data_IF_819971102034
#
_entry.id   IF_819971102034
#
_cell.length_a   1.000
_cell.length_b   1.000
_cell.length_c   1.000
_cell.angle_alpha   90.00
_cell.angle_beta   90.00
_cell.angle_gamma   90.00
#
_symmetry.space_group_name_H-M   'P 1'
#
loop_
_entity.id
_entity.type
_entity.pdbx_description
1 polymer ?
#
# COMPACT_ATOMS: atom_id res chain seq x y z
N UNK A 1 -11.05 15.77 14.15
CA UNK A 1 -9.98 15.45 14.19
C UNK A 1 -9.70 15.09 12.46
N UNK A 2 -8.22 16.07 12.35
CA UNK A 2 -8.39 16.33 10.25
C UNK A 2 -7.66 15.13 9.91
N UNK A 3 -8.20 14.03 9.00
CA UNK A 3 -7.41 12.94 8.18
C UNK A 3 -6.78 13.39 7.13
N UNK A 4 -5.38 13.37 6.71
CA UNK A 4 -4.63 13.71 6.11
C UNK A 4 -5.02 12.11 5.20
N UNK A 5 -4.57 12.36 3.46
CA UNK A 5 -4.45 11.55 2.85
C UNK A 5 -4.13 11.87 1.82
N UNK A 6 -2.48 11.02 0.80
CA UNK A 6 -2.17 11.16 -0.20
C UNK A 6 -2.46 9.94 -1.41
N UNK A 7 -3.17 10.36 -2.24
CA UNK A 7 -3.67 9.16 -3.26
C UNK A 7 -2.79 9.44 -4.59
N UNK A 8 -2.77 8.39 -5.62
CA UNK A 8 -1.93 8.80 -6.83
C UNK A 8 -2.88 8.48 -7.84
N UNK A 9 -2.84 9.19 -9.09
CA UNK A 9 -3.46 9.20 -10.21
C UNK A 9 -2.74 9.45 -11.17
N UNK A 10 -2.21 8.05 -11.94
CA UNK A 10 -0.84 8.30 -13.11
C UNK A 10 0.21 8.60 -12.17
N UNK A 11 0.47 8.32 -11.15
CA UNK A 11 2.28 8.49 -10.78
C UNK A 11 2.10 9.97 -10.38
N UNK A 12 1.14 10.45 -10.06
CA UNK A 12 1.19 12.03 -10.01
C UNK A 12 0.75 11.93 -8.29
N UNK A 13 0.59 12.21 -7.42
CA UNK A 13 0.08 13.04 -5.93
C UNK A 13 -1.19 13.59 -6.13
N UNK A 14 -2.41 13.00 -5.39
CA UNK A 14 -3.37 13.98 -5.42
C UNK A 14 -3.98 13.92 -3.80
N UNK A 15 -3.24 15.32 -3.08
CA UNK A 15 -3.58 15.25 -1.36
C UNK A 15 -4.64 16.22 -1.39
N UNK A 16 -4.77 14.79 -0.33
CA UNK A 16 -6.68 15.28 0.45
C UNK A 16 -6.93 15.10 1.77
N UNK A 17 -7.98 15.57 2.11
CA UNK A 17 -8.44 15.61 3.35
C UNK A 17 -9.68 15.20 3.97
N UNK A 18 -10.09 14.31 4.56
CA UNK A 18 -11.36 13.91 4.84
C UNK A 18 -12.02 15.03 5.82
N UNK A 19 -13.20 15.75 5.88
CA UNK A 19 -14.09 16.53 6.78
C UNK A 19 -14.74 15.84 7.61
N UNK A 20 -15.09 15.74 8.12
CA UNK A 20 -15.36 14.39 9.10
C UNK A 20 -16.92 15.43 9.50
N UNK A 21 -17.09 16.91 9.85
CA UNK A 21 -18.29 17.25 10.20
C UNK A 21 -19.59 17.15 8.73
N UNK A 22 -18.73 17.36 7.62
CA UNK A 22 -19.88 17.34 6.48
C UNK A 22 -19.79 15.85 5.61
N UNK A 23 -18.51 15.03 5.96
CA UNK A 23 -18.74 14.06 5.56
C UNK A 23 -18.39 13.96 4.31
N UNK A 24 -17.19 14.71 3.57
CA UNK A 24 -16.47 15.16 2.28
C UNK A 24 -15.21 14.71 2.44
N UNK A 25 -14.72 14.60 1.06
CA UNK A 25 -13.22 14.91 1.13
C UNK A 25 -13.25 16.25 0.34
N UNK A 26 -12.00 17.01 0.67
CA UNK A 26 -10.88 18.15 -0.11
C UNK A 26 -10.33 17.68 -0.55
N UNK A 27 -9.62 18.00 -1.58
CA UNK A 27 -8.20 17.96 -2.56
C UNK A 27 -7.66 19.54 -2.68
N UNK A 28 -6.54 18.75 -3.22
CA UNK A 28 -5.82 19.62 -3.74
C UNK A 28 -5.93 20.17 -4.96
N UNK A 29 -6.18 22.01 -4.42
CA UNK A 29 -6.65 22.28 -6.12
C UNK A 29 -5.94 22.18 -6.69
N UNK A 30 -4.29 22.66 -7.01
CA UNK A 30 -3.15 22.86 -7.60
C UNK A 30 -2.78 20.95 -7.99
N UNK A 31 -3.05 20.11 -7.46
CA UNK A 31 -2.53 18.91 -7.71
C UNK A 31 -3.67 18.54 -8.51
N UNK A 32 -5.42 18.80 -8.77
CA UNK A 32 -5.83 18.84 -9.65
C UNK A 32 -5.92 19.23 -11.01
N UNK A 33 -5.20 20.49 -10.93
CA UNK A 33 -5.21 21.24 -11.85
C UNK A 33 -4.05 20.61 -12.58
N UNK A 34 -3.02 20.14 -11.85
CA UNK A 34 -1.95 19.37 -12.78
C UNK A 34 -1.98 18.56 -13.55
N UNK A 35 -3.31 17.34 -12.99
CA UNK A 35 -3.34 16.18 -13.72
C UNK A 35 -4.48 16.56 -14.55
N UNK A 36 -5.56 17.53 -14.51
CA UNK A 36 -6.88 17.52 -15.53
C UNK A 36 -5.96 18.34 -16.73
N UNK A 37 -5.26 19.31 -16.45
CA UNK A 37 -4.57 19.90 -17.53
C UNK A 37 -3.60 19.90 -17.82
N UNK A 38 -2.34 19.44 -17.19
CA UNK A 38 -1.07 18.84 -17.91
C UNK A 38 -0.13 20.47 -17.30
N UNK A 39 -1.16 21.48 -17.10
CA UNK A 39 0.01 22.78 -16.81
C UNK A 39 1.36 22.63 -16.33
N UNK A 40 2.15 23.14 -16.98
CA UNK A 40 3.63 23.31 -15.92
C UNK A 40 3.72 24.51 -14.65
N UNK A 41 2.93 24.83 -14.98
CA UNK A 41 2.49 26.15 -13.63
C UNK A 41 1.02 25.86 -13.24
N UNK A 42 0.87 24.95 -12.41
CA UNK A 42 -0.59 24.52 -12.25
C UNK A 42 -1.14 25.43 -10.81
N UNK A 43 -0.24 26.29 -10.03
CA UNK A 43 -0.63 27.08 -9.33
C UNK A 43 -0.85 28.37 -9.59
N UNK A 44 -0.05 29.05 -10.89
CA UNK A 44 -0.56 30.27 -11.03
C UNK A 44 -2.04 29.91 -12.19
N UNK A 45 -2.09 28.72 -12.65
CA UNK A 45 -3.18 28.45 -12.83
C UNK A 45 -4.05 28.08 -12.86
N UNK A 46 -4.13 27.78 -11.55
CA UNK A 46 -5.38 27.44 -10.47
C UNK A 46 -5.65 29.30 -9.87
N UNK A 47 -5.00 29.59 -9.19
CA UNK A 47 -5.00 31.70 -9.33
C UNK A 47 -5.94 32.06 -10.50
N UNK A 48 -5.82 32.06 -11.53
CA UNK A 48 -6.24 32.60 -13.19
C UNK A 48 -7.69 31.96 -12.90
N UNK A 49 -7.49 30.83 -13.05
CA UNK A 49 -9.31 30.06 -12.98
C UNK A 49 -9.86 30.74 -12.05
N UNK A 50 -9.61 30.36 -10.63
CA UNK A 50 -10.09 30.92 -9.04
C UNK A 50 -10.86 32.16 -9.48
N UNK A 51 -9.79 33.14 -9.91
CA UNK A 51 -10.43 34.46 -10.27
C UNK A 51 -11.31 34.76 -11.26
N UNK A 52 -11.29 33.78 -12.51
CA UNK A 52 -12.07 34.21 -13.37
C UNK A 52 -13.50 33.50 -13.34
N UNK A 53 -13.80 32.65 -12.32
CA UNK A 53 -14.62 31.79 -12.44
C UNK A 53 -15.57 31.99 -10.86
N UNK A 54 -16.18 32.81 -10.65
CA UNK A 54 -16.54 32.69 -9.04
C UNK A 54 -17.46 32.00 -8.32
N UNK A 55 -17.87 30.91 -9.32
CA UNK A 55 -18.46 29.40 -8.70
C UNK A 55 -16.99 28.60 -8.02
N UNK A 56 -15.70 28.47 -8.55
CA UNK A 56 -15.06 28.19 -7.24
C UNK A 56 -14.91 28.33 -6.68
N UNK A 57 -14.80 29.96 -5.85
CA UNK A 57 -14.76 30.26 -4.90
C UNK A 57 -15.39 29.62 -3.82
N UNK A 58 -16.76 29.15 -3.97
CA UNK A 58 -17.91 28.90 -3.29
C UNK A 58 -17.54 27.31 -2.82
N UNK A 59 -16.92 26.48 -3.84
CA UNK A 59 -16.35 25.29 -3.82
C UNK A 59 -15.07 24.87 -3.52
N UNK A 60 -14.34 25.64 -2.94
CA UNK A 60 -12.56 25.68 -2.65
C UNK A 60 -12.56 26.85 -1.07
N UNK A 61 -11.68 25.97 -0.37
CA UNK A 61 -11.61 26.17 1.15
C UNK A 61 -9.83 26.37 0.65
N UNK A 62 -9.26 26.35 2.81
CA UNK A 62 -8.00 26.23 2.65
C UNK A 62 -7.75 25.57 3.81
N UNK A 63 -6.84 24.65 3.63
CA UNK A 63 -6.44 23.59 4.96
C UNK A 63 -4.59 23.20 4.78
N UNK A 64 -4.51 23.17 5.88
CA UNK A 64 -3.21 22.64 6.14
C UNK A 64 -2.67 21.22 5.11
N UNK A 65 -2.20 21.68 4.10
CA UNK A 65 -1.56 20.34 3.36
C UNK A 65 -0.05 19.75 3.62
N UNK A 66 0.31 18.67 3.39
CA UNK A 66 1.58 18.53 3.35
C UNK A 66 2.41 18.63 2.19
N UNK A 67 3.68 19.24 2.36
CA UNK A 67 4.34 19.74 0.96
C UNK A 67 5.16 18.59 0.59
N UNK A 68 5.98 18.77 -0.51
CA UNK A 68 7.40 17.70 -0.58
C UNK A 68 8.42 17.96 0.05
N UNK A 69 8.73 19.62 0.96
CA UNK A 69 10.00 19.34 2.19
C UNK A 69 8.83 18.87 3.32
N UNK A 70 8.24 17.72 3.53
CA UNK A 70 8.06 17.15 4.95
C UNK A 70 6.95 18.36 5.56
N UNK A 71 6.92 19.90 5.41
CA UNK A 71 6.29 20.64 6.20
C UNK A 71 4.26 20.86 5.51
N UNK A 72 3.96 21.53 6.51
CA UNK A 72 2.37 21.71 6.67
C UNK A 72 2.21 22.85 5.82
N UNK A 73 1.52 23.28 4.88
CA UNK A 73 1.35 25.25 4.30
C UNK A 73 -0.18 25.06 3.92
N UNK A 74 -0.82 26.08 4.51
CA UNK A 74 -2.24 26.27 4.13
C UNK A 74 -2.35 26.29 2.09
N UNK A 75 -3.22 25.22 1.54
CA UNK A 75 -2.99 25.10 0.52
C UNK A 75 -4.56 25.53 0.17
N UNK A 76 -4.74 26.01 -0.97
CA UNK A 76 -6.52 25.48 -1.58
C UNK A 76 -6.59 24.14 -1.82
N UNK A 77 -7.99 24.24 -1.45
CA UNK A 77 -8.40 22.72 -1.61
C UNK A 77 -10.02 22.64 -1.89
N UNK A 78 -10.12 21.77 -2.83
CA UNK A 78 -11.68 21.89 -3.61
C UNK A 78 -12.39 20.53 -3.36
N UNK A 79 -13.40 21.17 -3.25
CA UNK A 79 -14.65 19.52 -3.05
C UNK A 79 -15.11 19.41 -4.17
N UNK A 80 -15.75 17.55 -4.35
CA UNK A 80 -15.86 17.31 -5.51
C UNK A 80 -16.55 17.91 -6.62
N UNK A 81 -17.76 19.15 -6.41
CA UNK A 81 -17.90 19.90 -7.02
C UNK A 81 -17.17 21.15 -7.56
N UNK A 82 -16.39 21.13 -6.99
CA UNK A 82 -15.30 21.51 -7.36
C UNK A 82 -14.46 21.53 -8.45
N UNK A 83 -13.95 20.32 -8.07
CA UNK A 83 -13.46 19.47 -9.42
C UNK A 83 -14.68 19.01 -11.19
N UNK A 84 -15.70 19.05 -10.68
CA UNK A 84 -17.06 19.07 -11.58
C UNK A 84 -17.00 20.32 -12.52
N UNK A 85 -16.73 21.65 -11.81
CA UNK A 85 -16.89 22.47 -12.28
C UNK A 85 -15.51 23.03 -13.37
N UNK A 86 -13.71 22.67 -12.26
CA UNK A 86 -13.00 23.00 -13.37
C UNK A 86 -12.91 21.40 -14.67
N UNK A 87 -13.41 20.89 -14.65
CA UNK A 87 -13.75 19.70 -15.44
C UNK A 87 -14.49 20.26 -16.64
N UNK A 88 -15.54 21.31 -16.26
CA UNK A 88 -16.64 22.02 -17.57
C UNK A 88 -15.42 23.25 -18.01
N UNK A 89 -14.62 23.72 -17.23
CA UNK A 89 -13.94 24.83 -17.33
C UNK A 89 -12.89 24.02 -18.29
N UNK A 90 -12.03 23.62 -18.01
CA UNK A 90 -11.21 22.89 -19.10
C UNK A 90 -11.11 22.19 -20.01
N UNK A 91 -12.45 21.95 -20.04
CA UNK A 91 -13.25 20.72 -21.24
C UNK A 91 -11.63 19.77 -21.34
N UNK A 92 -11.40 18.94 -20.23
CA UNK A 92 -10.32 18.27 -20.68
C UNK A 92 -10.72 16.64 -20.65
N UNK A 93 -9.81 16.48 -21.87
CA UNK A 93 -10.27 14.56 -21.84
C UNK A 93 -9.24 14.04 -20.59
N UNK A 94 -8.59 14.68 -19.73
CA UNK A 94 -8.31 14.10 -18.61
C UNK A 94 -9.25 13.66 -17.90
N UNK A 95 -10.13 15.03 -17.60
CA UNK A 95 -10.89 14.87 -16.82
C UNK A 95 -11.75 13.51 -16.52
N UNK A 96 -12.31 13.17 -17.96
CA UNK A 96 -13.43 12.01 -17.54
C UNK A 96 -12.51 10.59 -16.96
N UNK A 97 -11.75 10.43 -17.18
CA UNK A 97 -10.35 9.43 -16.62
C UNK A 97 -10.62 9.78 -15.01
N UNK A 98 -9.93 10.78 -15.04
CA UNK A 98 -10.10 11.49 -13.14
C UNK A 98 -11.02 11.33 -12.90
N UNK A 99 -12.22 11.62 -13.31
CA UNK A 99 -13.40 12.08 -12.77
C UNK A 99 -14.13 10.55 -12.17
N UNK A 100 -13.67 8.84 -12.76
CA UNK A 100 -14.50 8.11 -12.72
C UNK A 100 -13.37 7.11 -11.35
N UNK A 101 -12.13 7.62 -11.38
CA UNK A 101 -10.99 7.59 -10.37
C UNK A 101 -11.59 8.09 -9.34
N UNK A 102 -11.79 9.41 -9.15
CA UNK A 102 -12.81 9.80 -8.11
C UNK A 102 -13.58 9.99 -7.28
N UNK A 103 -14.33 9.10 -8.48
CA UNK A 103 -16.07 8.23 -7.84
C UNK A 103 -15.85 6.93 -7.47
N UNK A 104 -14.41 6.79 -7.13
CA UNK A 104 -14.03 5.42 -6.06
C UNK A 104 -14.76 4.25 -7.32
N UNK A 105 -14.92 4.32 -8.56
CA UNK A 105 -15.36 3.27 -9.61
C UNK A 105 -14.25 3.02 -10.29
N UNK A 106 -12.97 3.13 -10.20
CA UNK A 106 -11.87 2.38 -10.62
C UNK A 106 -10.90 2.80 -9.49
N UNK A 107 -10.76 2.68 -8.56
CA UNK A 107 -9.61 2.44 -7.30
C UNK A 107 -9.29 0.82 -7.79
N UNK A 108 -7.46 0.54 -8.11
CA UNK A 108 -7.64 -0.68 -8.20
C UNK A 108 -7.64 -1.67 -6.86
N UNK A 109 -7.44 -2.81 -7.27
CA UNK A 109 -7.55 -3.93 -6.19
C UNK A 109 -6.71 -3.49 -4.99
N UNK A 110 -5.46 -3.14 -5.64
CA UNK A 110 -4.51 -2.89 -4.95
C UNK A 110 -4.46 -1.75 -3.71
N UNK A 111 -5.18 -0.46 -4.47
CA UNK A 111 -5.60 1.19 -3.54
C UNK A 111 -6.69 0.35 -2.70
N UNK A 112 -7.55 -0.44 -2.83
CA UNK A 112 -8.56 -0.40 -2.11
C UNK A 112 -7.47 -1.58 -1.06
N UNK A 113 -7.07 -2.42 -1.29
CA UNK A 113 -6.24 -3.35 -0.29
C UNK A 113 -5.47 -2.53 1.01
N UNK A 114 -4.56 -1.57 -0.12
CA UNK A 114 -3.54 -1.13 0.49
C UNK A 114 -3.98 -0.08 1.71
N UNK A 115 -5.35 0.53 1.50
CA UNK A 115 -6.03 0.83 2.42
C UNK A 115 -6.55 0.33 3.70
N UNK A 116 -7.31 -1.15 4.02
CA UNK A 116 -7.00 -1.62 4.74
C UNK A 116 -5.87 -2.17 5.28
N UNK A 117 -4.80 -2.13 4.90
CA UNK A 117 -3.57 -2.61 4.99
C UNK A 117 -3.17 -1.70 6.13
N UNK A 118 -3.40 -0.21 5.84
CA UNK A 118 -3.31 0.82 7.06
C UNK A 118 -4.21 1.28 8.48
N UNK A 119 -4.96 0.36 8.16
CA UNK A 119 -5.73 0.21 9.44
C UNK A 119 -5.64 -1.46 10.11
N UNK A 120 -5.28 -2.11 9.36
CA UNK A 120 -4.61 -3.58 10.43
C UNK A 120 -3.30 -2.77 11.69
N UNK A 121 -2.85 -2.18 11.45
CA UNK A 121 -2.34 -2.05 12.88
C UNK A 121 -2.83 -1.37 14.29
N UNK A 122 -4.71 -0.88 13.75
CA UNK A 122 -5.19 -1.10 14.85
C UNK A 122 -5.94 -1.90 14.88
N UNK A 123 -6.08 -2.93 14.31
CA UNK A 123 -6.85 -4.18 14.99
C UNK A 123 -5.98 -5.31 15.78
N UNK A 124 -6.76 -6.04 16.35
CA UNK A 124 -6.60 -7.14 17.12
C UNK A 124 -6.78 -9.06 16.53
N UNK A 125 -6.33 -8.59 14.94
CA UNK A 125 -6.66 -9.51 14.08
C UNK A 125 -5.93 -11.10 14.16
N UNK A 126 -4.81 -10.92 14.45
CA UNK A 126 -3.90 -11.93 14.90
C UNK A 126 -3.60 -12.04 16.46
N UNK A 127 -4.02 -13.24 16.95
CA UNK A 127 -3.64 -13.78 18.26
C UNK A 127 -2.49 -14.11 18.47
N UNK A 128 -1.35 -13.49 19.46
CA UNK A 128 0.28 -14.31 19.59
C UNK A 128 0.78 -15.22 19.07
N UNK A 129 -0.43 -16.58 19.38
CA UNK A 129 -0.31 -17.71 19.31
C UNK A 129 -0.08 -18.03 17.89
N UNK A 130 -0.85 -17.45 17.20
CA UNK A 130 -1.09 -17.53 15.43
C UNK A 130 0.18 -16.82 14.76
N UNK A 131 0.69 -16.07 15.89
CA UNK A 131 1.64 -15.06 14.93
C UNK A 131 2.98 -16.35 14.34
N UNK A 132 3.61 -16.60 13.47
CA UNK A 132 4.49 -17.28 12.61
C UNK A 132 3.63 -18.62 12.17
N UNK A 133 2.38 -18.43 11.90
CA UNK A 133 1.58 -19.55 11.57
C UNK A 133 0.86 -19.46 10.08
N UNK A 134 0.38 -20.22 9.41
CA UNK A 134 -0.11 -19.85 8.12
C UNK A 134 -1.67 -19.55 8.49
N UNK A 135 -2.31 -19.74 9.72
CA UNK A 135 -3.64 -18.98 9.90
C UNK A 135 -3.40 -17.67 10.13
N UNK A 136 -2.34 -17.06 10.43
CA UNK A 136 -2.18 -15.87 10.80
C UNK A 136 -2.07 -15.01 9.07
N UNK A 137 -1.73 -15.16 8.67
CA UNK A 137 -1.16 -15.13 7.15
C UNK A 137 -2.21 -14.97 6.37
N UNK A 138 -2.95 -16.18 6.41
CA UNK A 138 -4.44 -16.20 5.70
C UNK A 138 -5.49 -15.38 6.42
N UNK A 139 -5.27 -14.92 7.25
CA UNK A 139 -6.08 -13.97 8.42
C UNK A 139 -5.85 -12.57 7.64
N UNK A 140 -4.79 -12.09 7.48
CA UNK A 140 -4.08 -10.87 7.11
C UNK A 140 -4.79 -10.53 5.20
N UNK A 141 -4.22 -11.91 5.05
CA UNK A 141 -4.93 -11.98 3.11
C UNK A 141 -6.06 -12.01 3.30
N UNK A 142 -6.78 -12.16 3.95
CA UNK A 142 -8.39 -12.52 4.37
C UNK A 142 -8.87 -10.60 4.36
N UNK A 143 -8.42 -10.40 5.50
CA UNK A 143 -8.96 -8.69 5.86
C UNK A 143 -8.24 -8.06 4.27
N UNK A 144 -6.88 -7.94 3.84
CA UNK A 144 -6.50 -6.91 2.99
C UNK A 144 -7.39 -7.19 2.06
N UNK A 145 -7.48 -8.40 1.31
CA UNK A 145 -8.93 -8.87 -0.20
C UNK A 145 -9.87 -9.02 -0.09
N UNK A 146 -10.82 -9.39 1.04
CA UNK A 146 -11.88 -9.19 1.25
C UNK A 146 -13.09 -8.79 0.79
N UNK A 147 -14.15 -9.06 -0.18
CA UNK A 147 -14.34 -8.34 -1.48
C UNK A 147 -13.76 -7.92 -2.56
N UNK A 148 -12.69 -7.85 -2.44
CA UNK A 148 -11.69 -7.83 -3.83
C UNK A 148 -11.46 -8.76 -4.60
N UNK A 149 -11.11 -10.11 -3.96
CA UNK A 149 -10.47 -11.48 -4.08
C UNK A 149 -11.94 -12.43 -3.86
N UNK A 150 -12.46 -13.31 -4.93
CA UNK A 150 -13.13 -14.21 -4.63
C UNK A 150 -12.25 -15.22 -4.00
N UNK A 151 -11.28 -15.50 -3.87
CA UNK A 151 -10.04 -16.27 -3.66
C UNK A 151 -9.95 -15.73 -1.88
N UNK A 152 -9.68 -13.96 -1.20
CA UNK A 152 -9.29 -13.91 -0.33
C UNK A 152 -9.32 -14.52 0.94
N UNK A 153 -7.82 -14.98 1.52
CA UNK A 153 -7.86 -16.17 2.83
C UNK A 153 -7.99 -17.60 2.27
N UNK A 154 -8.15 -17.49 1.03
CA UNK A 154 -8.53 -19.01 0.70
C UNK A 154 -7.19 -19.39 -0.11
N UNK A 155 -6.74 -20.78 0.39
CA UNK A 155 -5.45 -21.81 0.24
C UNK A 155 -5.75 -22.24 -1.25
N UNK A 156 -4.88 -22.05 -2.44
CA UNK A 156 -4.99 -22.47 -3.71
C UNK A 156 -5.01 -23.67 -3.95
N UNK A 157 -5.75 -24.44 -4.65
CA UNK A 157 -5.39 -25.86 -5.15
C UNK A 157 -4.37 -25.77 -6.68
N UNK A 158 -4.35 -25.03 -7.02
CA UNK A 158 -3.90 -25.16 -8.25
C UNK A 158 -2.10 -24.38 -8.18
N UNK A 159 -1.23 -24.81 -8.99
CA UNK A 159 -0.02 -24.60 -9.32
C UNK A 159 0.23 -23.77 -9.76
N UNK A 160 0.80 -22.32 -9.52
CA UNK A 160 1.47 -21.34 -10.28
C UNK A 160 2.52 -20.98 -10.29
N UNK A 161 3.14 -19.96 -11.12
CA UNK A 161 4.32 -20.01 -11.50
C UNK A 161 4.01 -18.23 -11.93
N UNK A 162 5.54 -17.41 -11.75
CA UNK A 162 5.90 -16.44 -11.56
C UNK A 162 7.41 -16.34 -12.82
N UNK A 163 7.34 -15.52 -13.59
CA UNK A 163 8.35 -15.73 -14.44
C UNK A 163 8.77 -17.50 -14.97
N UNK A 164 10.02 -17.60 -14.59
CA UNK A 164 10.53 -19.30 -14.85
C UNK A 164 10.37 -19.72 -13.26
N UNK A 165 10.12 -19.33 -12.07
CA UNK A 165 9.69 -19.95 -11.02
C UNK A 165 8.84 -20.85 -10.54
N UNK A 166 8.56 -21.65 -10.61
CA UNK A 166 7.56 -22.62 -9.80
C UNK A 166 7.33 -22.43 -8.55
N UNK A 167 6.30 -22.35 -7.89
CA UNK A 167 5.62 -22.52 -6.58
C UNK A 167 5.33 -23.55 -6.40
N UNK A 168 5.22 -23.60 -4.91
CA UNK A 168 5.14 -25.19 -4.26
C UNK A 168 3.67 -26.08 -5.02
N UNK A 169 4.09 -26.78 -5.14
CA UNK A 169 2.74 -27.89 -6.20
C UNK A 169 1.54 -27.72 -5.31
N UNK A 170 0.47 -27.14 -5.79
CA UNK A 170 -0.97 -27.13 -4.72
C UNK A 170 -1.93 -28.24 -4.43
N UNK A 171 -1.02 -29.40 -4.79
CA UNK A 171 -1.83 -30.66 -4.22
C UNK A 171 -1.44 -30.68 -3.11
N UNK A 172 0.02 -30.27 -2.94
CA UNK A 172 0.68 -30.81 -1.63
C UNK A 172 0.89 -29.86 -0.47
N UNK A 173 0.45 -28.51 -1.01
CA UNK A 173 0.46 -27.29 -0.69
C UNK A 173 -0.12 -27.61 0.79
N UNK A 174 -1.10 -28.00 1.23
CA UNK A 174 -1.83 -28.12 2.53
C UNK A 174 -0.63 -28.73 3.90
N UNK A 175 0.01 -30.22 3.24
CA UNK A 175 0.85 -30.35 3.77
C UNK A 175 2.30 -29.65 3.93
N UNK A 176 2.83 -29.31 3.20
CA UNK A 176 3.79 -27.66 2.67
C UNK A 176 3.50 -27.05 4.56
N UNK A 177 2.75 -26.65 4.40
CA UNK A 177 2.25 -25.36 4.86
C UNK A 177 1.81 -25.83 6.57
N UNK A 178 1.39 -27.24 6.65
CA UNK A 178 1.37 -28.10 8.00
C UNK A 178 3.15 -28.15 8.32
N UNK A 179 3.66 -28.14 7.85
CA UNK A 179 5.72 -28.25 8.17
C UNK A 179 5.89 -26.98 8.30
N UNK A 180 5.67 -26.13 7.48
CA UNK A 180 6.28 -24.49 7.79
C UNK A 180 5.73 -24.27 8.88
N UNK A 181 4.53 -24.52 9.67
CA UNK A 181 4.27 -23.83 10.95
C UNK A 181 5.20 -24.52 12.20
N UNK A 182 5.43 -25.40 11.66
CA UNK A 182 6.52 -26.11 12.66
C UNK A 182 7.98 -25.76 12.97
N UNK A 183 8.04 -24.75 11.91
CA UNK A 183 9.55 -24.17 11.35
C UNK A 183 10.01 -23.84 12.42
N UNK A 184 11.10 -23.21 12.91
CA UNK A 184 11.57 -22.84 14.41
C UNK A 184 11.45 -21.26 14.12
N UNK A 185 11.50 -20.12 14.80
CA UNK A 185 11.58 -18.50 14.42
C UNK A 185 12.20 -17.78 15.81
N UNK A 186 13.16 -18.24 16.29
CA UNK A 186 13.25 -18.27 17.45
C UNK A 186 14.21 -16.77 17.48
N UNK A 187 15.13 -16.99 16.17
CA UNK A 187 15.70 -15.46 15.84
C UNK A 187 15.27 -15.25 14.51
N UNK A 188 16.21 -14.03 14.31
CA UNK A 188 16.36 -13.50 13.09
C UNK A 188 16.52 -13.98 11.54
N UNK A 189 17.39 -15.06 12.10
CA UNK A 189 18.23 -16.26 11.08
C UNK A 189 17.00 -16.98 10.46
N UNK A 190 16.79 -17.84 11.71
CA UNK A 190 15.20 -18.74 11.63
C UNK A 190 14.22 -17.98 11.11
N UNK A 191 13.38 -16.88 11.18
CA UNK A 191 12.48 -15.80 10.69
C UNK A 191 12.99 -15.81 9.12
N UNK A 192 13.71 -15.42 8.69
CA UNK A 192 14.38 -15.38 7.70
C UNK A 192 13.98 -16.60 6.89
N UNK A 193 14.66 -17.61 7.19
CA UNK A 193 14.48 -19.07 6.79
C UNK A 193 12.69 -19.16 6.64
N UNK A 194 11.97 -19.18 7.52
CA UNK A 194 10.90 -19.19 7.53
C UNK A 194 9.69 -18.82 6.36
N UNK A 195 10.28 -17.33 6.27
CA UNK A 195 9.84 -16.28 5.73
C UNK A 195 9.95 -16.85 4.05
N UNK A 196 11.30 -17.12 3.49
CA UNK A 196 11.71 -17.67 2.41
C UNK A 196 10.90 -18.40 1.97
N UNK A 197 10.86 -19.94 2.76
CA UNK A 197 9.76 -20.92 2.58
C UNK A 197 8.19 -20.90 2.28
N UNK A 198 7.66 -19.76 3.37
CA UNK A 198 6.84 -19.13 3.66
C UNK A 198 5.89 -18.37 1.64
N UNK A 199 7.24 -17.86 1.51
CA UNK A 199 7.19 -17.46 0.14
C UNK A 199 7.25 -17.90 -1.33
N UNK A 200 7.88 -19.04 -1.01
CA UNK A 200 8.45 -20.06 -2.18
C UNK A 200 6.43 -20.87 -1.69
N UNK A 201 6.16 -21.52 -0.72
CA UNK A 201 4.91 -21.92 -0.76
C UNK A 201 4.04 -21.29 -1.24
N UNK A 202 3.80 -20.15 -1.35
CA UNK A 202 3.04 -18.67 -2.44
C UNK A 202 1.48 -19.18 -1.99
N UNK A 203 0.85 -19.16 -0.90
CA UNK A 203 -0.17 -20.13 -0.43
C UNK A 203 -1.47 -19.58 -1.51
N UNK A 204 -1.51 -17.85 -1.91
CA UNK A 204 -2.81 -17.57 -2.68
C UNK A 204 -2.45 -17.48 -3.78
N UNK A 205 -3.78 -17.58 -4.60
CA UNK A 205 -3.82 -17.40 -6.29
C UNK A 205 -2.97 -15.63 -6.68
N UNK A 206 -2.76 -14.72 -5.53
CA UNK A 206 -2.28 -13.46 -5.81
C UNK A 206 -2.09 -12.58 -4.20
N UNK A 207 -1.44 -12.03 -3.93
CA UNK A 207 -1.67 -11.12 -2.96
C UNK A 207 -0.64 -11.46 -1.92
N UNK A 208 0.38 -12.64 -2.36
CA UNK A 208 1.38 -13.00 -1.43
C UNK A 208 2.23 -12.58 -0.61
N UNK A 209 2.89 -11.35 -1.63
CA UNK A 209 4.18 -10.60 -1.67
C UNK A 209 3.64 -9.61 -0.59
N UNK A 210 2.36 -8.82 -0.44
CA UNK A 210 2.14 -7.99 0.78
C UNK A 210 1.57 -8.47 1.74
N UNK A 211 1.14 -9.88 1.99
CA UNK A 211 0.38 -10.15 2.95
C UNK A 211 1.41 -10.94 3.81
N UNK A 212 2.39 -11.65 2.50
CA UNK A 212 3.45 -12.27 3.77
C UNK A 212 4.64 -11.14 4.34
N UNK A 213 4.92 -10.15 3.79
CA UNK A 213 5.77 -9.04 4.38
C UNK A 213 4.97 -8.56 5.68
N UNK A 214 3.56 -8.26 5.80
CA UNK A 214 3.07 -8.40 6.80
C UNK A 214 3.12 -9.42 7.39
N UNK A 215 3.04 -10.39 7.43
CA UNK A 215 3.53 -11.50 8.46
C UNK A 215 4.52 -11.44 8.68
N UNK A 216 5.84 -11.22 8.32
CA UNK A 216 7.07 -11.26 8.29
C UNK A 216 7.36 -10.18 9.53
N UNK A 217 6.37 -9.05 9.19
CA UNK A 217 6.76 -7.75 10.72
C UNK A 217 6.64 -8.49 11.65
N UNK A 218 5.01 -8.94 11.42
CA UNK A 218 4.68 -9.35 12.83
C UNK A 218 5.19 -10.44 13.52
N UNK A 219 5.86 -11.22 13.04
CA UNK A 219 6.86 -12.39 13.12
C UNK A 219 8.06 -11.85 13.83
N UNK A 220 8.75 -10.75 13.43
CA UNK A 220 9.81 -10.24 14.16
C UNK A 220 9.42 -9.21 15.22
N UNK A 221 8.77 -8.91 15.68
CA UNK A 221 7.84 -7.73 16.07
C UNK A 221 7.98 -8.74 17.49
N UNK A 222 7.18 -10.14 17.29
CA UNK A 222 7.12 -10.60 18.49
C UNK A 222 8.10 -11.55 19.03
N UNK A 223 8.75 -11.92 18.26
CA UNK A 223 9.96 -13.23 18.34
C UNK A 223 11.21 -11.96 19.24
N UNK A 224 11.81 -10.76 18.84
CA UNK A 224 13.14 -10.43 18.78
C UNK A 224 12.33 -9.12 18.92
N UNK A 225 11.46 -8.32 19.00
CA UNK A 225 10.85 -6.67 19.38
C UNK A 225 11.65 -5.78 18.00
N UNK A 226 11.57 -6.49 17.09
CA UNK A 226 12.36 -5.42 15.96
C UNK A 226 11.13 -5.17 14.84
N UNK A 227 11.48 -4.38 13.41
CA UNK A 227 10.72 -4.95 12.19
C UNK A 227 11.36 -3.91 11.37
N UNK A 228 11.28 -4.39 10.07
CA UNK A 228 11.87 -3.85 9.08
C UNK A 228 11.25 -2.49 8.33
N UNK A 229 12.48 -1.71 8.40
CA UNK A 229 12.22 -0.17 7.70
C UNK A 229 12.44 -0.52 6.40
N UNK A 230 11.56 -1.29 5.47
CA UNK A 230 10.84 -1.06 4.27
C UNK A 230 11.66 -0.10 3.33
N UNK A 231 11.64 1.34 3.88
CA UNK A 231 12.34 2.29 3.25
C UNK A 231 14.02 2.23 2.87
N UNK A 232 14.09 1.57 3.40
CA UNK A 232 15.76 1.46 3.36
C UNK A 232 16.02 0.19 2.45
N UNK A 233 15.28 -0.37 1.35
CA UNK A 233 15.43 -1.20 0.73
C UNK A 233 15.08 -1.18 -0.80
N UNK A 234 15.83 -0.54 -2.14
CA UNK A 234 15.58 -0.89 -2.94
C UNK A 234 14.45 -1.71 -3.77
N UNK A 235 13.88 -1.36 -4.26
CA UNK A 235 12.79 -2.41 -5.17
C UNK A 235 13.58 -3.32 -5.86
N UNK A 236 14.70 -2.88 -6.93
CA UNK A 236 15.36 -4.22 -7.57
C UNK A 236 15.95 -4.92 -6.64
N UNK A 237 16.85 -4.52 -5.42
CA UNK A 237 17.17 -5.34 -4.68
C UNK A 237 16.78 -6.29 -3.77
N UNK A 238 15.35 -6.13 -3.21
CA UNK A 238 14.79 -6.84 -2.89
C UNK A 238 14.12 -8.39 -3.80
N UNK A 239 13.70 -7.74 -4.73
CA UNK A 239 12.84 -8.08 -6.48
C UNK A 239 14.05 -9.76 -6.17
N UNK A 240 15.62 -8.90 -6.64
CA UNK A 240 16.58 -9.88 -6.91
C UNK A 240 16.80 -11.16 -6.06
N UNK A 241 17.08 -10.49 -4.65
CA UNK A 241 17.52 -11.08 -3.66
C UNK A 241 16.28 -12.35 -3.48
N UNK A 242 15.12 -12.47 -3.64
CA UNK A 242 13.62 -12.96 -3.30
C UNK A 242 14.13 -14.16 -4.28
N UNK A 243 14.29 -13.95 -5.72
CA UNK A 243 14.36 -14.40 -6.69
C UNK A 243 15.67 -15.57 -6.61
N UNK A 244 16.79 -15.09 -6.18
CA UNK A 244 17.89 -15.99 -5.64
C UNK A 244 17.54 -16.70 -4.45
N UNK A 245 16.81 -15.93 -3.68
CA UNK A 245 16.35 -16.69 -1.74
C UNK A 245 16.19 -18.40 -1.57
N UNK A 246 15.48 -19.49 -3.35
CA UNK A 246 15.82 -20.52 -2.61
C UNK A 246 16.60 -21.11 -3.09
N UNK A 247 18.10 -20.50 -3.55
CA UNK A 247 19.02 -21.29 -3.98
C UNK A 247 20.25 -20.52 -2.63
N UNK A 248 20.37 -19.26 -2.63
CA UNK A 248 21.27 -18.56 -1.62
C UNK A 248 20.09 -17.23 -0.75
N UNK A 249 20.19 -17.99 0.53
CA UNK A 249 19.33 -17.13 1.15
C UNK A 249 19.80 -15.67 1.90
N UNK A 250 21.34 -15.82 1.53
CA UNK A 250 22.58 -14.89 2.29
C UNK A 250 22.42 -13.12 1.59
N UNK A 251 22.02 -13.39 0.61
CA UNK A 251 21.55 -11.93 -0.23
C UNK A 251 20.42 -10.86 0.47
N UNK A 252 19.06 -12.07 0.89
CA UNK A 252 17.81 -11.75 1.24
C UNK A 252 18.02 -11.30 2.66
N UNK A 253 18.80 -11.81 3.68
CA UNK A 253 18.89 -11.86 4.86
C UNK A 253 20.00 -10.57 5.32
N UNK A 254 20.94 -10.55 4.33
CA UNK A 254 21.98 -9.00 4.66
C UNK A 254 21.04 -8.30 4.54
N UNK A 255 20.24 -7.70 3.40
CA UNK A 255 19.28 -6.91 3.10
C UNK A 255 18.38 -6.33 4.02
N UNK A 256 17.58 -7.27 4.79
CA UNK A 256 16.31 -7.44 5.93
C UNK A 256 17.64 -6.93 6.90
N UNK A 257 18.49 -7.16 7.45
CA UNK A 257 19.17 -7.21 8.63
C UNK A 257 19.47 -6.30 8.62
N UNK A 258 20.41 -5.41 7.65
CA UNK A 258 20.72 -3.48 7.52
C UNK A 258 19.45 -2.94 7.62
N UNK A 259 18.07 -3.64 7.58
CA UNK A 259 16.59 -2.68 7.75
C UNK A 259 16.54 -2.74 8.88
N UNK A 260 16.73 -3.48 9.63
CA UNK A 260 16.23 -3.70 10.86
C UNK A 260 16.06 -2.45 11.87
N UNK A 261 14.61 -2.36 12.32
CA UNK A 261 15.00 -1.04 13.78
C UNK A 261 13.96 -1.74 14.89
N UNK A 262 14.25 -1.07 15.77
CA UNK A 262 13.60 -0.98 17.29
C UNK A 262 12.26 0.16 16.42
N UNK A 263 12.06 0.62 16.07
CA UNK A 263 11.07 1.82 15.61
C UNK A 263 9.45 1.16 15.60
N UNK A 264 9.15 0.22 16.19
CA UNK A 264 8.11 -1.23 16.34
C UNK A 264 6.30 -0.14 16.37
N UNK A 265 6.91 0.20 17.37
CA UNK A 265 5.20 1.35 17.42
C UNK A 265 5.16 2.67 16.42
N UNK A 266 6.12 2.79 15.91
CA UNK A 266 5.87 3.83 14.86
C UNK A 266 5.10 3.90 13.89
N UNK A 267 4.19 4.81 13.99
CA UNK A 267 2.97 4.37 12.61
C UNK A 267 3.45 5.15 11.52
N UNK A 268 4.07 5.86 11.99
CA UNK A 268 4.78 6.60 9.82
C UNK A 268 5.44 5.37 9.14
N UNK A 269 6.59 4.82 10.16
CA UNK A 269 7.34 3.77 9.26
C UNK A 269 6.23 2.71 8.81
N UNK A 270 5.33 2.18 9.96
CA UNK A 270 3.95 1.06 9.48
C UNK A 270 3.68 1.73 7.94
N UNK A 271 3.05 2.65 7.94
CA UNK A 271 2.76 3.04 6.63
C UNK A 271 3.51 3.06 5.60
N UNK A 272 4.63 4.03 5.50
CA UNK A 272 5.59 3.73 4.94
C UNK A 272 6.38 2.94 4.13
N UNK A 273 6.31 1.76 5.14
CA UNK A 273 6.37 0.07 5.03
C UNK A 273 5.71 -0.79 4.06
N UNK A 274 4.12 -0.68 4.53
CA UNK A 274 2.92 -0.56 3.63
C UNK A 274 3.23 0.26 1.94
N UNK A 275 3.06 1.39 2.28
CA UNK A 275 3.71 2.35 0.71
C UNK A 275 4.53 0.88 -0.16
N UNK A 276 5.53 0.91 0.56
CA UNK A 276 6.77 0.45 -0.78
C UNK A 276 6.70 -1.38 -0.58
N UNK A 277 5.94 -1.55 0.32
CA UNK A 277 5.34 -3.19 0.00
C UNK A 277 4.05 -3.24 -0.84
N UNK A 278 3.64 -2.43 -1.51
CA UNK A 278 2.70 -2.48 -2.60
C UNK A 278 3.54 -2.24 -3.57
N UNK A 279 4.60 -0.78 -3.48
CA UNK A 279 5.00 -0.27 -4.57
C UNK A 279 5.98 -1.43 -5.19
N UNK A 280 6.19 -2.26 -4.56
CA UNK A 280 7.33 -3.55 -5.22
C UNK A 280 6.15 -4.53 -5.96
N UNK A 281 5.15 -4.09 -6.06
CA UNK A 281 4.19 -5.36 -6.71
C UNK A 281 3.92 -4.70 -8.01
N UNK A 282 3.50 -3.35 -8.70
CA UNK A 282 3.66 -2.68 -9.04
C UNK A 282 4.51 -3.57 -10.53
N UNK A 283 3.90 -3.65 -11.45
CA UNK A 283 4.30 -3.76 -12.97
C UNK A 283 4.63 -2.34 -13.36
N UNK A 284 6.43 -2.39 -13.70
CA UNK A 284 6.93 -1.76 -14.60
C UNK A 284 6.70 -1.07 -16.13
#
# INVERSE_FOLDING_TARGET
MIKHSIRFFLNKPVRAIWDYKNSKWWYSAVDIIQIISASKNPRILWNTLKRRNGQLLKFCKQFKLFATDGKKYNSDVICENGIKELGFILKSNSYAKFKKWLEGSNDSIDEQSRRKAYELYKTTLVNDDEIGKTISLVKIHGYLFEGLYNFAGKIRTKTISKGNFTFANGDFLPQILSDLDKMPDSNFDEIVDKYVEMNIAHPFMEGNGRATRIWLDLLLINRINMCIDWSKIEKSDYLEAMIESPNDISKIKNLLKNALTFEINNRELFIKGIDISYYYEEIE
#
